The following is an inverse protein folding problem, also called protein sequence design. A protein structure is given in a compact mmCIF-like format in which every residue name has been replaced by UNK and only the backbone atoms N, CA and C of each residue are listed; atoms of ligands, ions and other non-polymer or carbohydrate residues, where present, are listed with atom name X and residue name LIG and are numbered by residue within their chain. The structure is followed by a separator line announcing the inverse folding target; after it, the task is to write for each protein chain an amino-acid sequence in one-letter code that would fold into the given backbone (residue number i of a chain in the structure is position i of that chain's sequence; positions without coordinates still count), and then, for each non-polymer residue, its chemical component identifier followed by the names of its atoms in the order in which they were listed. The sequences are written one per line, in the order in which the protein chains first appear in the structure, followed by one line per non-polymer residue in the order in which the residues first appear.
data_IF_937494737955
#
_entry.id   IF_937494737955
#
_cell.length_a   1.000
_cell.length_b   1.000
_cell.length_c   1.000
_cell.angle_alpha   90.00
_cell.angle_beta   90.00
_cell.angle_gamma   90.00
#
_symmetry.space_group_name_H-M   'P 1'
#
loop_
_entity.id
_entity.type
_entity.pdbx_description
1 polymer ?
#
# COMPACT_ATOMS: atom_id res chain seq x y z
N UNK A 1 -4.68 20.27 -5.56
CA UNK A 1 -3.94 19.06 -4.67
C UNK A 1 -5.02 18.81 -2.90
N UNK A 2 -5.17 18.11 -2.44
CA UNK A 2 -5.92 17.74 -1.12
C UNK A 2 -4.83 18.14 0.13
N UNK A 3 -5.19 18.48 0.98
CA UNK A 3 -4.47 18.58 1.82
C UNK A 3 -3.43 16.68 2.25
N UNK A 4 -4.40 15.69 2.34
CA UNK A 4 -4.03 14.07 2.30
C UNK A 4 -3.01 14.17 1.18
N UNK A 5 -3.34 14.50 0.11
CA UNK A 5 -2.07 14.45 -0.82
C UNK A 5 -0.50 15.09 -0.74
N UNK A 6 -0.91 16.33 -0.10
CA UNK A 6 0.49 16.97 0.34
C UNK A 6 1.34 16.35 1.51
N UNK A 7 0.19 16.05 2.16
CA UNK A 7 1.10 14.79 3.65
C UNK A 7 1.72 13.82 3.01
N UNK A 8 1.19 12.91 2.15
CA UNK A 8 1.54 12.09 1.75
C UNK A 8 2.98 12.15 1.31
N UNK A 9 2.77 12.69 0.28
CA UNK A 9 3.99 13.45 -0.72
C UNK A 9 5.36 13.85 0.52
N UNK A 10 4.72 15.00 1.30
CA UNK A 10 5.94 14.81 2.59
C UNK A 10 6.34 13.75 3.65
N UNK A 11 5.80 12.71 3.79
CA UNK A 11 5.91 11.27 4.23
C UNK A 11 6.81 10.66 3.68
N UNK A 12 6.16 10.52 2.33
CA UNK A 12 7.03 9.69 1.32
C UNK A 12 8.29 10.32 0.35
N UNK A 13 8.70 11.57 0.60
CA UNK A 13 9.54 12.64 -0.10
C UNK A 13 10.86 11.54 -0.83
N UNK A 14 11.26 11.04 0.14
CA UNK A 14 12.77 10.19 -0.54
C UNK A 14 12.12 8.68 -1.63
N UNK A 15 10.95 8.25 -1.28
CA UNK A 15 10.62 6.86 -2.05
C UNK A 15 9.24 7.74 -3.08
N UNK A 16 9.10 8.64 -3.19
CA UNK A 16 7.61 9.02 -3.68
C UNK A 16 7.40 8.87 -5.26
N UNK A 17 8.63 9.12 -5.69
CA UNK A 17 8.95 8.96 -7.28
C UNK A 17 8.69 7.16 -7.23
N UNK A 18 9.10 6.33 -6.39
CA UNK A 18 9.23 4.93 -7.10
C UNK A 18 7.44 3.97 -6.69
N UNK A 19 6.49 5.22 -5.70
CA UNK A 19 5.41 5.27 -5.49
C UNK A 19 4.34 5.33 -6.10
N UNK A 20 4.83 6.46 -7.00
CA UNK A 20 4.05 6.79 -8.33
C UNK A 20 4.49 6.11 -9.27
N UNK A 21 5.62 5.51 -9.20
CA UNK A 21 5.75 4.78 -10.60
C UNK A 21 5.12 3.34 -10.54
N UNK A 22 4.96 2.29 -9.15
CA UNK A 22 4.21 1.63 -9.05
C UNK A 22 2.72 1.77 -9.03
N UNK A 23 2.10 2.73 -8.79
CA UNK A 23 0.35 3.13 -9.21
C UNK A 23 0.64 3.34 -10.27
N UNK A 24 1.05 4.25 -11.73
CA UNK A 24 0.62 4.03 -12.53
C UNK A 24 0.82 2.82 -13.01
N UNK A 25 1.94 2.18 -12.75
CA UNK A 25 1.81 0.20 -13.60
C UNK A 25 0.38 -0.52 -13.41
N UNK A 26 -0.30 -0.10 -12.10
CA UNK A 26 -0.86 -0.77 -11.25
C UNK A 26 -2.59 -0.07 -11.62
N UNK A 27 -2.38 0.84 -12.28
CA UNK A 27 -3.37 1.75 -12.84
C UNK A 27 -4.12 2.58 -11.69
N UNK A 28 -3.66 2.22 -10.58
CA UNK A 28 -4.10 2.80 -9.56
C UNK A 28 -5.34 1.70 -8.69
N UNK A 29 -4.87 0.71 -9.33
CA UNK A 29 -5.71 -0.63 -8.48
C UNK A 29 -4.81 -1.61 -7.30
N UNK A 30 -5.75 -1.83 -6.18
CA UNK A 30 -5.14 -3.00 -5.66
C UNK A 30 -4.33 -3.99 -6.01
N UNK A 31 -3.19 -4.39 -5.68
CA UNK A 31 -2.54 -5.72 -6.69
C UNK A 31 -2.97 -7.12 -6.04
N UNK A 32 -4.01 -7.04 -4.77
CA UNK A 32 -4.64 -8.07 -4.57
C UNK A 32 -6.37 -8.25 -4.83
N UNK A 33 -7.12 -7.41 -4.61
CA UNK A 33 -8.51 -6.88 -4.96
C UNK A 33 -8.86 -6.59 -6.49
N UNK A 34 -8.12 -5.96 -6.93
CA UNK A 34 -8.08 -5.30 -8.31
C UNK A 34 -8.98 -4.05 -8.20
N UNK A 35 -9.71 -3.18 -6.61
CA UNK A 35 -10.37 -2.47 -6.54
C UNK A 35 -9.17 -0.95 -6.87
N UNK A 36 -9.97 -0.25 -7.43
CA UNK A 36 -9.00 1.47 -7.92
C UNK A 36 -9.39 2.13 -6.70
N UNK A 37 -7.85 2.87 -6.44
CA UNK A 37 -8.17 3.50 -5.15
C UNK A 37 -6.77 4.53 -5.43
N UNK A 38 -7.05 6.27 -4.78
CA UNK A 38 -6.49 6.81 -4.79
C UNK A 38 -4.73 6.92 -4.26
N UNK A 39 -3.68 7.51 -4.77
CA UNK A 39 -2.38 6.62 -4.47
C UNK A 39 -2.21 6.93 -2.63
N UNK A 40 -2.90 8.42 -2.26
CA UNK A 40 -2.67 8.13 -0.75
C UNK A 40 -3.54 7.03 0.28
N UNK A 41 -4.32 5.81 -0.35
CA UNK A 41 -5.37 4.80 0.15
C UNK A 41 -4.64 4.14 -0.32
N UNK A 42 -3.49 3.77 -0.76
CA UNK A 42 -3.08 2.69 -1.05
C UNK A 42 -1.79 2.28 0.04
N UNK A 43 -0.82 1.21 0.12
CA UNK A 43 -0.18 1.12 0.86
C UNK A 43 1.02 0.46 0.21
N UNK A 44 1.76 1.27 0.03
CA UNK A 44 3.68 -0.10 -0.64
C UNK A 44 3.90 -1.02 0.64
N UNK A 45 3.83 -2.05 -0.60
CA UNK A 45 4.38 -3.66 0.01
C UNK A 45 5.77 -3.94 -0.76
N UNK A 46 6.86 -3.39 0.09
CA UNK A 46 8.05 -4.33 -0.45
C UNK A 46 8.33 -5.66 -0.02
N UNK A 47 8.28 -6.84 -1.23
CA UNK A 47 8.52 -7.87 -0.64
C UNK A 47 9.96 -8.38 -0.45
N UNK A 48 9.74 -9.60 0.84
CA UNK A 48 11.05 -9.98 1.68
C UNK A 48 11.93 -10.79 1.00
N UNK A 49 11.79 -11.06 -0.17
CA UNK A 49 12.61 -11.95 -1.28
C UNK A 49 13.48 -10.47 -2.02
N UNK A 50 14.49 -11.02 -2.16
CA UNK A 50 15.35 -10.49 -3.30
C UNK A 50 14.83 -10.64 -4.89
N UNK A 51 14.79 -9.16 -5.47
CA UNK A 51 14.55 -9.53 -6.70
C UNK A 51 12.78 -9.68 -6.92
N UNK A 52 12.11 -9.55 -5.98
CA UNK A 52 10.25 -9.29 -6.19
C UNK A 52 10.27 -7.68 -6.21
N UNK A 53 9.03 -7.50 -7.02
CA UNK A 53 8.67 -6.57 -7.12
C UNK A 53 7.80 -5.57 -6.00
N UNK A 54 7.78 -4.27 -5.82
CA UNK A 54 7.34 -3.87 -4.71
C UNK A 54 5.58 -3.52 -5.84
N UNK A 55 4.56 -3.37 -4.80
CA UNK A 55 3.40 -3.36 -4.74
C UNK A 55 2.55 -2.59 -4.25
N UNK A 56 1.32 -1.89 -4.39
CA UNK A 56 0.91 -1.38 -3.85
C UNK A 56 -0.27 -1.92 -3.83
N UNK A 57 -1.19 -1.69 -2.63
CA UNK A 57 -2.29 -2.51 -1.83
C UNK A 57 -3.23 -1.56 -1.24
N UNK A 58 -4.49 -1.68 -1.31
CA UNK A 58 -5.37 -1.03 -0.67
C UNK A 58 -5.33 -1.43 1.26
N UNK A 59 -5.69 -0.52 2.29
CA UNK A 59 -5.37 -0.42 3.50
C UNK A 59 -6.12 -1.91 3.72
N UNK A 60 -6.96 -2.59 3.40
CA UNK A 60 -7.58 -3.89 3.65
C UNK A 60 -6.72 -5.00 3.02
N UNK A 61 -6.42 -5.51 2.38
CA UNK A 61 -5.22 -5.98 1.52
C UNK A 61 -4.29 -5.70 2.19
N UNK A 62 -3.92 -4.60 2.58
CA UNK A 62 -2.99 -4.59 3.22
C UNK A 62 -2.81 -5.34 4.78
N UNK A 63 -3.47 -4.93 5.39
CA UNK A 63 -3.77 -5.09 6.63
C UNK A 63 -3.52 -6.69 6.82
N UNK A 64 -4.75 -7.25 5.68
CA UNK A 64 -4.84 -8.55 6.18
C UNK A 64 -3.79 -9.61 5.82
N UNK A 65 -2.86 -8.98 5.03
CA UNK A 65 -1.40 -10.19 4.31
C UNK A 65 -0.76 -9.74 6.12
N UNK A 66 -0.60 -8.84 6.60
CA UNK A 66 0.46 -8.48 7.88
C UNK A 66 -0.06 -9.26 8.49
N UNK A 67 -1.39 -9.60 8.85
CA UNK A 67 -2.26 -10.64 10.21
C UNK A 67 -1.75 -11.77 10.05
N UNK A 68 -1.93 -12.05 8.12
CA UNK A 68 -1.88 -13.39 7.66
C UNK A 68 -0.04 -14.05 8.47
N UNK A 69 0.81 -13.51 8.04
CA UNK A 69 2.45 -13.10 7.96
C UNK A 69 3.02 -13.45 9.46
N UNK A 70 2.02 -12.32 10.36
CA UNK A 70 2.30 -12.55 11.68
C UNK A 70 0.92 -12.65 12.47
N UNK A 71 0.90 -14.04 13.60
CA UNK A 71 0.07 -14.67 14.59
C UNK A 71 -0.98 -13.57 14.57
N UNK A 72 -2.00 -14.15 14.01
CA UNK A 72 -3.62 -13.98 15.02
C UNK A 72 -3.19 -12.83 15.83
N UNK A 73 -3.20 -11.47 16.32
CA UNK A 73 -3.66 -11.05 17.68
C UNK A 73 -5.03 -10.78 17.20
N UNK A 74 -5.96 -11.41 17.34
CA UNK A 74 -7.25 -11.24 17.49
C UNK A 74 -7.25 -10.28 18.71
N UNK A 75 -7.99 -8.85 18.15
CA UNK A 75 -8.69 -7.98 19.45
C UNK A 75 -9.61 -7.48 18.61
N UNK A 76 -10.98 -8.50 18.63
CA UNK A 76 -12.33 -7.64 18.45
C UNK A 76 -13.04 -8.59 19.29
N UNK A 77 -13.01 -8.84 21.00
CA UNK A 77 -13.87 -8.25 21.69
C UNK A 77 -14.22 -6.84 21.96
N UNK A 78 -15.31 -6.31 21.33
CA UNK A 78 -16.37 -6.10 22.08
C UNK A 78 -16.73 -5.34 23.40
#
# INVERSE_FOLDING_TARGET
MTEFEIEFRRKHKEDIEVYEQIYLNQEGCCSICGEWSPIYWLHMRTPKRPGAAPELRCCRCFRSLELAGGVLKNKRER
#
